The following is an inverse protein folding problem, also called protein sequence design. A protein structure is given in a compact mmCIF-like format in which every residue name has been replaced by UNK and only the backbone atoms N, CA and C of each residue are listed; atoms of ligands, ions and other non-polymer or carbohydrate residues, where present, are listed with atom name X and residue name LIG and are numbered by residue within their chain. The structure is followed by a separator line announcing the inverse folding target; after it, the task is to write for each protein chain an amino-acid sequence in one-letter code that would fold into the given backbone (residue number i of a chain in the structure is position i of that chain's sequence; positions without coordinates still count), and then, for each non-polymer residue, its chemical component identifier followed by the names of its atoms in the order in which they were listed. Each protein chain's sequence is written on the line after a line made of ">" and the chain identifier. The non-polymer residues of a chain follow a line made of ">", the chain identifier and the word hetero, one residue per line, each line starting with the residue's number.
data_IF_441914084955
#
_entry.id   IF_441914084955
#
_cell.length_a   1.000
_cell.length_b   1.000
_cell.length_c   1.000
_cell.angle_alpha   90.00
_cell.angle_beta   90.00
_cell.angle_gamma   90.00
#
_symmetry.space_group_name_H-M   'P 1'
#
loop_
_entity.id
_entity.type
_entity.pdbx_description
1 polymer ?
#
# COMPACT_ATOMS: atom_id res chain seq x y z
N UNK A 1 3.19 15.81 -3.92
CA UNK A 1 3.06 14.65 -4.80
C UNK A 1 1.56 14.07 -4.26
N UNK A 2 1.22 14.33 -3.55
CA UNK A 2 -0.58 13.74 -4.08
C UNK A 2 -0.75 14.28 -4.95
N UNK A 3 -0.68 16.02 -4.68
CA UNK A 3 -1.48 17.05 -6.20
C UNK A 3 -1.48 16.34 -6.91
N UNK A 4 0.16 15.69 -7.34
CA UNK A 4 0.30 15.33 -8.92
C UNK A 4 -0.15 14.29 -9.14
N UNK A 5 -0.23 13.40 -8.25
CA UNK A 5 -1.13 12.17 -8.52
C UNK A 5 -2.70 12.79 -8.65
N UNK A 6 -3.01 13.35 -7.91
CA UNK A 6 -4.90 13.54 -8.19
C UNK A 6 -4.56 14.25 -9.48
N UNK A 7 -4.03 15.01 -10.18
CA UNK A 7 -4.15 15.90 -11.65
C UNK A 7 -3.66 14.86 -12.55
N UNK A 8 -3.19 13.50 -12.66
CA UNK A 8 -2.46 12.92 -13.42
C UNK A 8 -1.75 13.09 -13.84
N UNK A 9 -0.70 14.04 -13.26
CA UNK A 9 0.51 15.03 -14.11
C UNK A 9 2.04 13.37 -13.59
N UNK A 10 0.99 12.28 -13.03
CA UNK A 10 1.95 11.37 -12.22
C UNK A 10 1.61 9.98 -12.54
N UNK A 11 1.62 8.93 -12.93
CA UNK A 11 0.87 8.12 -13.15
C UNK A 11 1.86 6.88 -12.88
N UNK A 12 3.57 7.18 -13.12
CA UNK A 12 4.17 6.00 -12.95
C UNK A 12 4.67 6.15 -10.92
N UNK A 13 4.80 4.96 -10.80
CA UNK A 13 5.04 5.10 -9.27
C UNK A 13 6.04 3.02 -9.09
N UNK A 14 6.52 3.55 -8.23
CA UNK A 14 7.83 2.77 -7.64
C UNK A 14 7.53 2.39 -5.91
N UNK A 15 7.59 0.92 -5.06
CA UNK A 15 7.62 0.85 -4.36
C UNK A 15 8.72 0.43 -3.46
N UNK A 16 9.71 1.28 -2.73
CA UNK A 16 10.86 0.77 -1.88
C UNK A 16 10.11 -0.35 -0.58
N UNK A 17 10.88 -1.27 -1.15
CA UNK A 17 10.21 -2.83 -0.13
C UNK A 17 11.34 -3.02 0.24
N UNK A 18 11.24 -3.43 2.04
CA UNK A 18 12.71 -4.13 2.65
C UNK A 18 12.49 -5.50 2.11
N UNK A 19 12.96 -6.73 1.66
CA UNK A 19 13.00 -8.44 1.57
C UNK A 19 13.00 -8.76 3.15
N UNK A 20 12.45 -9.78 3.84
CA UNK A 20 12.32 -10.08 5.31
C UNK A 20 12.57 -11.88 4.88
N UNK A 21 12.03 -12.43 4.10
CA UNK A 21 11.82 -13.73 4.08
C UNK A 21 12.27 -14.18 2.12
N UNK A 22 13.14 -14.69 2.17
CA UNK A 22 13.66 -14.90 0.78
C UNK A 22 14.25 -16.25 0.64
N UNK A 23 13.94 -16.69 -0.59
CA UNK A 23 13.95 -18.07 -0.39
C UNK A 23 14.77 -18.39 -2.10
N UNK A 24 15.84 -19.25 -2.16
CA UNK A 24 16.26 -19.52 -3.29
C UNK A 24 15.55 -21.01 -3.97
N UNK A 25 15.35 -20.44 -5.64
CA UNK A 25 14.23 -21.54 -5.94
C UNK A 25 15.04 -22.30 -7.29
N UNK A 26 15.49 -23.26 -7.41
CA UNK A 26 16.38 -24.11 -8.30
C UNK A 26 15.67 -24.97 -8.89
N UNK A 27 15.79 -25.39 -10.30
CA UNK A 27 14.93 -26.74 -10.83
C UNK A 27 16.44 -27.49 -11.32
N UNK A 28 16.98 -28.13 -10.55
CA UNK A 28 17.82 -29.03 -10.63
C UNK A 28 17.61 -30.66 -9.82
N UNK A 29 18.05 -31.68 -10.23
CA UNK A 29 18.06 -32.93 -9.91
C UNK A 29 19.34 -33.33 -8.97
N UNK A 30 20.08 -32.27 -9.38
CA UNK A 30 21.73 -32.44 -8.11
C UNK A 30 21.41 -32.70 -6.58
N UNK A 31 22.21 -33.31 -6.29
CA UNK A 31 22.02 -33.60 -4.70
C UNK A 31 22.26 -32.53 -3.92
N UNK A 32 22.52 -31.95 -4.25
CA UNK A 32 23.04 -30.25 -3.34
C UNK A 32 22.18 -29.61 -3.93
N UNK A 33 21.21 -29.56 -5.03
CA UNK A 33 20.11 -28.66 -4.96
C UNK A 33 18.72 -28.98 -4.54
N UNK A 34 18.68 -30.16 -3.64
CA UNK A 34 17.29 -30.66 -2.93
C UNK A 34 16.58 -29.60 -2.65
N UNK A 35 17.06 -28.90 -1.24
CA UNK A 35 16.04 -27.79 -0.57
C UNK A 35 15.59 -26.57 -1.31
N UNK A 36 16.71 -26.29 -2.95
CA UNK A 36 16.18 -25.23 -3.46
C UNK A 36 15.35 -25.91 -4.87
N UNK A 37 15.02 -27.39 -4.87
CA UNK A 37 13.91 -27.64 -5.75
C UNK A 37 12.49 -27.79 -4.99
N UNK A 38 12.96 -28.25 -3.55
CA UNK A 38 11.49 -28.32 -2.95
C UNK A 38 11.10 -27.08 -3.02
N UNK A 39 12.02 -25.66 -2.66
CA UNK A 39 11.61 -24.70 -2.62
C UNK A 39 11.10 -24.00 -3.97
N UNK A 40 11.52 -24.58 -5.38
CA UNK A 40 10.63 -24.02 -6.59
C UNK A 40 9.70 -24.54 -6.48
N UNK A 41 9.14 -26.16 -6.10
CA UNK A 41 8.12 -26.51 -6.64
C UNK A 41 7.21 -26.17 -5.54
N UNK A 42 7.53 -25.80 -4.56
CA UNK A 42 6.63 -24.49 -3.62
C UNK A 42 6.11 -23.80 -3.91
N UNK A 43 6.64 -22.84 -4.47
CA UNK A 43 6.60 -21.47 -5.01
C UNK A 43 6.54 -21.39 -6.67
N UNK A 44 6.99 -21.82 -7.36
CA UNK A 44 6.97 -22.11 -8.71
C UNK A 44 4.77 -21.70 -9.26
N UNK A 45 4.03 -22.41 -8.64
CA UNK A 45 2.20 -21.67 -8.73
C UNK A 45 2.52 -20.67 -8.72
N UNK A 46 2.77 -19.72 -8.11
CA UNK A 46 2.73 -18.12 -7.41
C UNK A 46 3.26 -17.36 -8.67
N UNK A 47 4.38 -17.67 -9.68
CA UNK A 47 5.12 -17.03 -10.59
C UNK A 47 4.09 -16.36 -11.30
N UNK A 48 3.91 -15.33 -11.87
CA UNK A 48 2.80 -14.96 -12.96
C UNK A 48 3.15 -15.13 -14.12
N UNK A 49 4.49 -15.11 -14.29
CA UNK A 49 5.51 -14.86 -15.42
C UNK A 49 6.58 -15.96 -15.40
N UNK A 50 5.78 -17.34 -15.95
CA UNK A 50 6.92 -18.37 -15.54
C UNK A 50 7.49 -18.83 -16.73
N UNK A 51 7.11 -18.13 -18.42
CA UNK A 51 8.03 -17.79 -19.19
C UNK A 51 9.24 -17.52 -19.03
N UNK A 52 9.39 -16.41 -18.22
CA UNK A 52 10.04 -15.88 -17.93
C UNK A 52 11.53 -16.16 -17.05
N UNK A 53 11.28 -17.23 -16.97
CA UNK A 53 12.15 -17.98 -15.78
C UNK A 53 13.50 -18.55 -16.45
N UNK A 54 14.45 -18.01 -16.80
CA UNK A 54 15.55 -18.57 -17.25
C UNK A 54 16.74 -19.42 -16.50
N UNK A 55 16.93 -20.77 -17.30
CA UNK A 55 17.70 -21.62 -16.03
C UNK A 55 16.90 -22.13 -15.08
N UNK A 56 15.42 -21.87 -15.10
CA UNK A 56 14.99 -22.80 -13.76
C UNK A 56 15.20 -22.25 -12.39
N UNK A 57 16.30 -21.07 -12.32
CA UNK A 57 16.25 -20.20 -11.03
C UNK A 57 15.68 -18.85 -10.81
N UNK A 58 14.64 -18.66 -9.24
CA UNK A 58 14.25 -17.67 -9.31
C UNK A 58 14.45 -17.34 -7.77
N UNK A 59 14.21 -16.37 -7.22
CA UNK A 59 14.43 -16.27 -5.71
C UNK A 59 12.63 -15.74 -5.34
N UNK A 60 12.12 -16.36 -4.34
CA UNK A 60 10.69 -16.37 -3.48
C UNK A 60 10.81 -15.62 -2.70
N UNK A 61 10.27 -14.30 -3.14
CA UNK A 61 10.20 -13.66 -1.64
C UNK A 61 8.29 -13.99 -0.97
N UNK A 62 8.09 -14.29 0.35
CA UNK A 62 7.56 -14.43 0.71
C UNK A 62 7.06 -13.82 1.49
N UNK A 63 8.04 -12.39 2.82
CA UNK A 63 7.40 -11.11 3.12
C UNK A 63 8.37 -10.83 2.71
N UNK A 64 7.69 -9.04 2.68
CA UNK A 64 8.44 -7.67 2.24
C UNK A 64 7.99 -6.81 3.24
N UNK A 65 8.70 -5.97 3.61
CA UNK A 65 8.03 -4.67 4.54
C UNK A 65 7.88 -3.69 3.36
N UNK A 66 7.00 -2.72 3.07
CA UNK A 66 7.14 -1.41 2.61
C UNK A 66 7.25 -0.70 2.98
N UNK A 67 8.45 -0.11 2.66
CA UNK A 67 9.22 1.45 3.26
C UNK A 67 8.80 2.73 2.88
N UNK A 68 8.79 3.03 1.36
CA UNK A 68 7.79 4.05 1.05
C UNK A 68 7.30 3.58 -0.52
N UNK A 69 6.91 4.41 -0.72
CA UNK A 69 6.47 5.01 -2.61
C UNK A 69 6.61 5.88 -2.70
N UNK A 70 7.23 5.77 -4.06
CA UNK A 70 7.87 7.11 -4.68
C UNK A 70 7.45 7.10 -6.29
N UNK A 71 7.47 8.56 -6.68
CA UNK A 71 7.18 8.97 -8.47
C UNK A 71 8.41 8.56 -8.86
N UNK A 72 7.89 7.70 -10.38
CA UNK A 72 9.20 7.67 -11.37
C UNK A 72 9.28 7.84 -12.62
N UNK A 73 9.85 8.27 -13.25
CA UNK A 73 9.79 8.18 -15.22
C UNK A 73 9.40 7.13 -15.22
N UNK A 74 9.71 6.11 -14.90
CA UNK A 74 9.30 4.60 -15.29
C UNK A 74 8.96 3.41 -14.19
N UNK A 75 7.92 2.98 -14.37
CA UNK A 75 7.27 1.86 -13.15
C UNK A 75 8.50 0.80 -13.40
N UNK A 76 8.05 0.30 -11.67
CA UNK A 76 9.26 -0.85 -11.53
C UNK A 76 9.25 -1.84 -12.10
N UNK A 77 8.07 -2.78 -12.65
CA UNK A 77 7.64 -3.20 -13.98
C UNK A 77 6.82 -3.31 -14.45
N UNK A 78 6.08 -4.30 -15.78
CA UNK A 78 5.29 -4.14 -15.95
C UNK A 78 3.74 -4.79 -15.46
N UNK A 79 4.25 -5.28 -14.56
CA UNK A 79 2.85 -5.88 -13.81
C UNK A 79 2.40 -4.80 -12.05
N UNK A 80 3.04 -3.79 -11.63
CA UNK A 80 2.72 -2.92 -10.97
C UNK A 80 1.86 -2.04 -11.58
N UNK A 81 0.44 -2.56 -11.15
CA UNK A 81 -0.98 -1.30 -11.73
C UNK A 81 -0.53 -0.48 -11.84
N UNK A 82 -0.46 0.64 -12.81
CA UNK A 82 -0.74 1.90 -13.15
C UNK A 82 -1.90 2.50 -11.96
N UNK A 83 -2.03 3.08 -11.27
CA UNK A 83 -3.63 4.10 -10.72
C UNK A 83 -3.62 4.68 -11.54
N UNK A 84 -5.29 4.09 -12.25
CA UNK A 84 -6.27 4.97 -12.92
C UNK A 84 -7.02 5.88 -12.16
N UNK A 85 -6.62 7.32 -12.54
CA UNK A 85 -7.40 8.40 -12.01
C UNK A 85 -8.77 8.45 -12.79
N UNK A 86 -9.36 8.01 -12.16
CA UNK A 86 -11.13 8.33 -12.11
C UNK A 86 -10.64 10.20 -12.22
N UNK A 87 -11.32 10.96 -13.31
CA UNK A 87 -11.50 12.25 -12.83
C UNK A 87 -12.90 12.04 -12.19
N UNK A 88 -13.38 12.62 -11.22
CA UNK A 88 -14.18 12.69 -10.55
C UNK A 88 -14.92 14.03 -11.01
N UNK A 89 -15.47 13.78 -12.07
CA UNK A 89 -16.16 14.47 -13.20
C UNK A 89 -17.00 15.31 -12.32
N UNK A 90 -18.09 14.81 -11.46
CA UNK A 90 -19.25 14.99 -10.61
C UNK A 90 -19.48 14.95 -9.79
N UNK A 91 -17.82 15.07 -8.52
CA UNK A 91 -18.44 15.00 -6.72
C UNK A 91 -19.43 16.16 -7.01
N UNK A 92 -20.62 15.99 -6.69
CA UNK A 92 -21.61 16.78 -6.34
C UNK A 92 -20.85 17.23 -4.58
N UNK A 93 -20.62 18.17 -4.43
CA UNK A 93 -20.13 18.56 -3.30
C UNK A 93 -21.12 18.27 -2.00
N UNK A 94 -21.54 17.43 -1.62
CA UNK A 94 -22.83 16.92 -0.58
C UNK A 94 -22.06 17.94 0.51
N UNK A 95 -22.02 19.36 0.76
CA UNK A 95 -21.45 20.14 1.96
C UNK A 95 -21.76 18.76 3.00
N UNK A 96 -21.19 18.07 4.02
CA UNK A 96 -21.52 17.35 4.99
C UNK A 96 -22.51 18.16 6.06
N UNK A 97 -23.89 16.90 6.17
CA UNK A 97 -25.24 17.10 7.01
C UNK A 97 -24.61 18.35 7.77
N UNK A 98 -25.37 19.67 7.99
CA UNK A 98 -25.70 20.89 8.35
C UNK A 98 -25.57 20.31 10.23
N UNK A 99 -26.02 19.28 10.63
CA UNK A 99 -25.36 19.01 12.07
C UNK A 99 -23.94 18.38 12.28
N UNK A 100 -23.21 18.34 11.09
CA UNK A 100 -21.87 17.93 11.23
C UNK A 100 -20.95 18.91 11.23
N UNK A 101 -21.56 20.56 11.00
CA UNK A 101 -20.87 21.64 10.69
C UNK A 101 -20.74 22.58 12.11
N UNK A 102 -22.11 22.15 13.07
CA UNK A 102 -21.93 22.95 14.36
C UNK A 102 -21.17 21.85 15.18
N UNK A 103 -20.09 22.55 15.83
CA UNK A 103 -19.44 22.19 16.93
C UNK A 103 -20.63 22.76 17.87
N UNK A 104 -21.68 21.52 18.56
CA UNK A 104 -22.22 22.01 19.77
C UNK A 104 -21.25 21.71 20.92
N UNK A 105 -21.05 22.60 21.57
CA UNK A 105 -19.87 22.57 22.85
C UNK A 105 -20.42 21.60 23.37
N UNK A 106 -19.94 20.95 23.88
CA UNK A 106 -20.73 19.95 24.88
C UNK A 106 -21.40 20.79 26.33
N UNK A 107 -22.61 20.29 26.30
CA UNK A 107 -23.47 20.81 27.63
C UNK A 107 -22.68 20.81 28.93
N UNK A 108 -22.00 19.85 29.09
CA UNK A 108 -21.46 19.90 30.30
C UNK A 108 -20.23 20.86 30.60
N UNK A 109 -19.52 21.62 29.78
CA UNK A 109 -18.60 22.62 29.80
C UNK A 109 -19.49 23.77 30.36
N UNK A 110 -20.14 23.85 29.91
CA UNK A 110 -21.21 25.24 30.73
C UNK A 110 -21.33 24.95 32.07
N UNK A 111 -22.00 23.74 32.32
CA UNK A 111 -22.37 23.44 33.52
C UNK A 111 -21.46 23.21 34.51
N UNK A 112 -20.16 23.25 34.43
CA UNK A 112 -19.00 22.52 34.84
C UNK A 112 -18.44 24.33 35.73
N UNK A 113 -18.84 25.41 34.63
CA UNK A 113 -18.40 26.46 34.34
C UNK A 113 -19.48 27.50 35.38
N UNK A 114 -20.10 26.99 35.18
CA UNK A 114 -21.68 27.80 36.06
C UNK A 114 -21.31 27.04 37.63
N UNK A 115 -21.09 25.94 37.61
CA UNK A 115 -20.73 24.89 39.12
C UNK A 115 -19.29 25.93 39.69
N UNK A 116 -18.27 25.85 39.05
CA UNK A 116 -17.45 26.79 39.48
C UNK A 116 -17.23 28.31 39.85
N UNK A 117 -17.93 28.96 39.01
CA UNK A 117 -18.24 30.10 39.39
C UNK A 117 -18.86 30.51 40.85
N UNK A 118 -20.51 29.65 41.15
CA UNK A 118 -21.00 29.21 41.98
C UNK A 118 -20.29 29.11 43.03
N UNK A 119 -19.25 28.16 43.00
CA UNK A 119 -18.17 27.84 44.15
C UNK A 119 -17.51 28.71 44.22
N UNK A 120 -17.39 29.55 43.96
CA UNK A 120 -16.38 31.23 44.03
C UNK A 120 -16.29 32.05 44.29
N UNK A 121 -18.26 32.17 44.49
CA UNK A 121 -18.34 33.18 45.52
C UNK A 121 -19.10 32.54 46.51
#
# INVERSE_FOLDING_TARGET
>A
MFDMYKRGNVDQHSVGMQYVNIYLCINSEETWAKEYKDNYDKYISHVANKEQIQGGVFYAVTEAKLIEGSAVLLGSNPITPTLEIEEIKNLKVDEPHESTQTITEPLILNTLYDAMIKALK
#
